data_IF_052772180835
#
_entry.id   IF_052772180835
#
_cell.length_a   1.000
_cell.length_b   1.000
_cell.length_c   1.000
_cell.angle_alpha   90.00
_cell.angle_beta   90.00
_cell.angle_gamma   90.00
#
_symmetry.space_group_name_H-M   'P 1'
#
loop_
_entity.id
_entity.type
_entity.pdbx_description
1 polymer ?
#
# COMPACT_ATOMS: atom_id res chain seq x y z
N UNK A 1 -4.76 6.27 -11.95
CA UNK A 1 -6.26 5.67 -12.54
C UNK A 1 -6.39 4.48 -12.53
N UNK A 2 -7.14 3.41 -12.31
CA UNK A 2 -7.75 2.10 -12.29
C UNK A 2 -8.59 1.74 -12.75
N UNK A 3 -8.78 0.85 -13.73
CA UNK A 3 -10.28 0.79 -14.23
C UNK A 3 -10.37 -1.00 -13.88
N UNK A 4 -12.30 -1.35 -13.58
CA UNK A 4 -12.59 -2.04 -13.07
C UNK A 4 -14.18 -2.62 -13.68
N UNK A 5 -13.95 -3.32 -14.89
CA UNK A 5 -14.84 -3.45 -15.19
C UNK A 5 -15.87 -1.65 -15.95
N UNK A 6 -17.04 -1.68 -15.70
CA UNK A 6 -17.55 -0.68 -15.80
C UNK A 6 -17.43 0.73 -14.92
N UNK A 7 -16.50 0.98 -13.95
CA UNK A 7 -15.81 2.10 -13.54
C UNK A 7 -14.24 2.01 -13.88
N UNK A 8 -14.34 3.41 -13.50
CA UNK A 8 -12.85 4.25 -13.49
C UNK A 8 -12.63 4.35 -11.74
N UNK A 9 -11.28 4.25 -11.32
CA UNK A 9 -11.34 4.84 -10.14
C UNK A 9 -10.09 6.04 -10.15
N UNK A 10 -10.30 7.10 -9.96
CA UNK A 10 -9.16 7.95 -9.84
C UNK A 10 -8.55 8.83 -8.35
N UNK A 11 -7.45 9.08 -8.36
CA UNK A 11 -6.82 9.98 -7.49
C UNK A 11 -6.31 11.34 -8.03
N UNK A 12 -7.10 12.46 -7.36
CA UNK A 12 -6.42 13.22 -7.98
C UNK A 12 -5.58 13.67 -6.87
N UNK A 13 -4.00 14.22 -6.83
CA UNK A 13 -2.74 14.76 -6.07
C UNK A 13 -3.41 15.79 -5.47
N UNK A 14 -3.58 16.07 -4.85
CA UNK A 14 -3.92 17.56 -3.69
C UNK A 14 -4.56 17.53 -2.33
N UNK A 15 -3.79 17.48 -1.54
CA UNK A 15 -3.99 18.05 0.01
C UNK A 15 -4.49 16.88 0.60
N UNK A 16 -5.95 16.08 0.36
CA UNK A 16 -6.83 15.65 0.52
C UNK A 16 -7.25 14.75 -1.05
N UNK A 17 -7.03 13.16 -0.89
CA UNK A 17 -6.85 13.06 -2.22
C UNK A 17 -7.88 12.19 -2.38
N UNK A 18 -9.09 12.90 -2.84
CA UNK A 18 -10.08 12.04 -2.94
C UNK A 18 -10.07 10.61 -3.99
N UNK A 19 -10.27 9.32 -3.67
CA UNK A 19 -11.19 8.54 -4.07
C UNK A 19 -12.10 8.65 -5.04
N UNK A 20 -12.12 8.98 -6.48
CA UNK A 20 -13.04 9.02 -7.45
C UNK A 20 -13.50 7.79 -7.91
N UNK A 21 -15.25 7.50 -7.65
CA UNK A 21 -15.50 6.09 -8.25
C UNK A 21 -16.36 7.14 -9.87
N UNK A 22 -16.19 6.39 -10.90
CA UNK A 22 -16.45 7.15 -12.56
C UNK A 22 -17.62 5.85 -12.68
N UNK A 23 -18.43 6.34 -13.12
CA UNK A 23 -19.25 5.39 -13.56
C UNK A 23 -19.15 5.33 -15.23
N UNK A 24 -18.41 3.90 -16.16
CA UNK A 24 -18.42 4.00 -17.63
C UNK A 24 -19.47 3.25 -17.93
N UNK A 25 -20.10 3.22 -17.43
CA UNK A 25 -21.71 2.31 -18.19
C UNK A 25 -22.37 2.79 -19.71
N UNK A 26 -22.22 4.05 -19.66
CA UNK A 26 -22.36 5.00 -20.96
C UNK A 26 -20.90 5.46 -20.97
N UNK A 27 -19.55 4.72 -21.92
CA UNK A 27 -18.65 5.23 -22.07
C UNK A 27 -18.50 6.88 -23.16
N UNK A 28 -19.71 7.24 -23.74
CA UNK A 28 -20.31 8.41 -24.31
C UNK A 28 -20.52 9.37 -23.21
N UNK A 29 -20.89 9.02 -21.60
CA UNK A 29 -21.73 10.38 -20.71
C UNK A 29 -21.07 9.86 -19.48
N UNK A 30 -19.69 9.67 -19.43
CA UNK A 30 -19.31 9.16 -18.39
C UNK A 30 -19.49 10.08 -16.42
N UNK A 31 -19.93 9.32 -15.53
CA UNK A 31 -20.64 10.10 -14.46
C UNK A 31 -19.50 9.87 -13.22
N UNK A 32 -19.61 11.10 -12.28
CA UNK A 32 -19.11 10.64 -11.07
C UNK A 32 -20.01 9.99 -10.15
N UNK A 33 -19.88 9.26 -9.90
CA UNK A 33 -20.91 8.00 -8.46
C UNK A 33 -20.85 8.90 -7.46
N UNK A 34 -19.23 9.03 -7.42
CA UNK A 34 -19.18 9.39 -5.66
C UNK A 34 -17.02 9.93 -5.56
N UNK A 35 -17.20 10.64 -4.27
CA UNK A 35 -15.56 10.64 -4.32
C UNK A 35 -15.76 11.03 -2.56
N UNK A 36 -14.53 9.59 -2.30
CA UNK A 36 -13.81 9.48 -0.70
C UNK A 36 -12.80 10.34 -0.30
N UNK A 37 -12.83 11.18 0.28
CA UNK A 37 -11.97 11.92 0.90
C UNK A 37 -11.11 11.39 2.05
N UNK A 38 -10.12 11.67 1.97
CA UNK A 38 -8.95 10.65 2.54
C UNK A 38 -7.78 10.86 2.99
N UNK A 39 -7.06 11.71 4.30
CA UNK A 39 -6.08 11.89 4.09
C UNK A 39 -4.60 11.10 3.59
N UNK A 40 -3.47 11.69 3.04
CA UNK A 40 -2.63 10.71 2.48
C UNK A 40 -3.54 10.67 1.16
N UNK A 41 -2.56 9.60 0.09
CA UNK A 41 -2.93 9.37 -1.47
C UNK A 41 -2.68 7.33 -1.50
N UNK A 42 -3.33 7.32 -2.17
CA UNK A 42 -3.26 5.90 -2.81
C UNK A 42 -2.64 5.91 -4.91
N UNK A 43 -1.51 5.86 -4.37
CA UNK A 43 -0.77 5.71 -5.83
C UNK A 43 -1.18 4.18 -6.69
N UNK A 44 -1.14 3.64 -6.53
CA UNK A 44 -1.77 2.64 -6.66
C UNK A 44 -3.26 1.56 -6.40
N UNK A 45 -3.93 1.13 -7.19
CA UNK A 45 -5.00 0.63 -7.02
C UNK A 45 -5.49 -0.79 -7.04
N UNK A 46 -5.63 -1.57 -6.53
CA UNK A 46 -5.61 -3.04 -6.91
C UNK A 46 -7.50 -3.52 -6.58
N UNK A 47 -7.89 -4.03 -7.32
CA UNK A 47 -9.16 -4.74 -7.02
C UNK A 47 -9.29 -5.92 -6.77
N UNK A 48 -9.93 -6.10 -5.35
CA UNK A 48 -10.23 -7.08 -4.94
C UNK A 48 -11.58 -8.17 -5.02
N UNK A 49 -11.96 -9.19 -4.62
CA UNK A 49 -12.88 -9.74 -4.62
C UNK A 49 -14.11 -9.11 -3.58
N UNK A 50 -15.19 -9.41 -3.97
CA UNK A 50 -16.28 -8.71 -2.77
C UNK A 50 -16.69 -7.14 -2.54
N UNK A 51 -16.11 -6.55 -4.17
CA UNK A 51 -16.05 -4.97 -4.16
C UNK A 51 -15.31 -3.76 -3.44
N UNK A 52 -14.30 -5.13 -2.79
CA UNK A 52 -13.07 -4.18 -2.08
C UNK A 52 -12.07 -4.02 -3.07
N UNK A 53 -11.05 -2.28 -2.99
CA UNK A 53 -10.13 -2.16 -3.35
C UNK A 53 -9.08 -1.91 -2.44
N UNK A 54 -8.21 -2.24 -3.02
CA UNK A 54 -6.73 -2.02 -2.11
C UNK A 54 -6.19 -0.64 -2.76
N UNK A 55 -5.95 0.30 -1.90
CA UNK A 55 -4.67 1.03 -1.76
C UNK A 55 -3.51 1.19 -1.23
N UNK A 56 -2.84 1.40 -1.90
CA UNK A 56 -0.92 1.10 -1.50
C UNK A 56 -0.57 2.76 -2.17
N UNK A 57 0.05 3.62 -0.75
CA UNK A 57 0.46 5.00 -1.07
C UNK A 57 1.02 5.78 0.05
N UNK A 58 0.82 7.03 -0.01
CA UNK A 58 1.82 7.38 1.16
C UNK A 58 0.34 8.41 2.02
N UNK A 59 0.64 8.28 3.17
CA UNK A 59 -0.31 9.14 4.39
C UNK A 59 0.41 10.13 4.61
N UNK A 60 -0.29 11.42 4.76
CA UNK A 60 0.42 12.80 4.73
C UNK A 60 -0.38 13.52 5.75
N UNK A 61 0.12 14.63 6.56
CA UNK A 61 -0.25 15.80 7.49
C UNK A 61 -0.03 16.98 6.47
N UNK A 62 -0.86 18.09 6.97
CA UNK A 62 -0.90 19.22 6.14
C UNK A 62 0.84 19.95 7.09
N UNK A 63 0.68 20.66 6.03
CA UNK A 63 2.07 21.96 6.27
C UNK A 63 1.68 22.65 7.40
N UNK A 64 2.38 22.97 8.21
CA UNK A 64 1.79 24.14 8.97
C UNK A 64 2.66 25.29 8.76
N UNK A 65 1.49 26.86 9.66
CA UNK A 65 2.12 28.11 9.38
C UNK A 65 3.50 28.68 9.19
N UNK A 66 4.30 28.44 8.02
CA UNK A 66 5.62 28.39 7.79
C UNK A 66 6.05 28.06 6.67
N UNK A 67 5.15 26.60 6.13
CA UNK A 67 5.40 26.16 4.94
C UNK A 67 4.22 26.50 3.62
N UNK A 68 4.51 26.44 2.73
CA UNK A 68 3.89 27.19 1.33
C UNK A 68 2.79 26.65 1.31
N UNK A 69 1.25 27.65 0.86
CA UNK A 69 0.63 27.25 0.67
C UNK A 69 0.07 25.77 0.48
N UNK A 70 -0.93 25.06 0.66
CA UNK A 70 -1.40 23.80 0.18
C UNK A 70 0.31 22.38 0.28
N UNK A 71 1.08 23.14 0.83
CA UNK A 71 1.93 21.93 1.36
C UNK A 71 1.56 20.64 1.89
N UNK A 72 2.27 19.72 1.52
CA UNK A 72 1.88 18.70 2.98
C UNK A 72 2.99 17.64 3.24
N UNK A 73 3.40 17.02 3.94
CA UNK A 73 4.15 16.08 4.41
C UNK A 73 3.52 14.72 4.58
N UNK A 74 4.24 13.86 3.80
CA UNK A 74 4.41 12.14 3.87
C UNK A 74 4.91 11.75 5.27
N UNK A 75 4.08 10.79 6.10
CA UNK A 75 4.18 10.58 7.33
C UNK A 75 4.05 8.86 7.29
N UNK A 76 4.93 8.29 6.21
CA UNK A 76 4.96 6.50 5.95
C UNK A 76 3.88 6.34 4.82
N UNK A 77 3.88 4.90 4.60
CA UNK A 77 3.28 4.00 3.82
C UNK A 77 2.24 3.72 4.18
N UNK A 78 0.42 3.87 3.25
CA UNK A 78 -0.38 3.69 3.89
C UNK A 78 -1.14 2.27 2.55
N UNK A 79 -1.56 1.69 3.21
CA UNK A 79 -2.30 0.70 2.79
C UNK A 79 -4.09 0.90 3.51
N UNK A 80 -4.87 1.06 2.51
CA UNK A 80 -6.33 1.26 2.68
C UNK A 80 -6.82 0.29 1.63
N UNK A 81 -7.94 -0.53 2.46
CA UNK A 81 -9.16 -1.13 2.34
C UNK A 81 -10.22 -0.58 1.50
N UNK A 82 -10.81 0.58 0.53
CA UNK A 82 -12.04 0.48 0.52
C UNK A 82 -12.85 -0.40 0.06
N UNK A 83 -14.41 -0.34 0.65
CA UNK A 83 -15.58 -0.58 0.33
C UNK A 83 -16.23 -0.08 -0.79
N UNK A 84 -16.24 -0.34 -1.63
CA UNK A 84 -17.11 -0.04 -3.36
C UNK A 84 -18.44 -0.44 -3.30
N UNK A 85 -18.77 -1.74 -2.56
CA UNK A 85 -20.11 -2.51 -2.23
C UNK A 85 -21.47 -1.02 -2.91
N UNK A 86 -21.76 0.09 -1.72
CA UNK A 86 -22.30 1.28 -2.18
C UNK A 86 -21.44 2.04 -2.91
N UNK A 87 -21.70 2.34 -4.31
CA UNK A 87 -20.77 2.74 -4.86
C UNK A 87 -21.33 4.64 -4.76
N UNK A 88 -22.53 4.92 -4.10
CA UNK A 88 -22.62 6.00 -3.77
C UNK A 88 -21.97 6.73 -2.12
N UNK A 89 -21.98 5.46 -1.55
CA UNK A 89 -21.41 5.70 -0.49
C UNK A 89 -19.98 4.86 -0.30
N UNK A 90 -19.11 5.35 -0.66
CA UNK A 90 -17.82 4.08 -0.36
C UNK A 90 -16.77 4.69 0.79
N UNK A 91 -16.16 3.81 1.97
CA UNK A 91 -16.13 4.10 3.04
C UNK A 91 -14.19 3.04 2.86
N UNK A 92 -13.55 3.60 3.56
CA UNK A 92 -12.18 3.10 4.00
C UNK A 92 -12.73 1.93 5.06
N UNK A 93 -12.79 1.10 4.72
CA UNK A 93 -13.21 -0.38 6.02
C UNK A 93 -12.01 -0.60 6.70
N UNK A 94 -10.43 -0.68 6.29
CA UNK A 94 -9.23 -0.86 7.27
C UNK A 94 -8.42 0.31 6.45
N UNK A 95 -7.22 0.17 7.12
CA UNK A 95 -6.47 1.13 6.99
C UNK A 95 -4.77 0.89 7.63
N UNK A 96 -3.55 1.18 7.34
CA UNK A 96 -3.06 0.39 8.06
C UNK A 96 -1.42 1.26 7.77
N UNK A 97 -1.10 2.57 8.29
CA UNK A 97 0.25 3.30 8.35
C UNK A 97 1.58 2.16 8.45
N UNK A 98 2.38 1.99 7.87
CA UNK A 98 4.16 1.15 7.88
C UNK A 98 4.98 2.41 7.89
N UNK A 99 5.89 2.45 9.05
CA UNK A 99 6.92 2.88 9.51
C UNK A 99 6.39 4.80 8.73
N UNK A 100 7.42 5.38 9.54
CA UNK A 100 7.24 6.79 9.01
C UNK A 100 7.21 7.65 8.32
N UNK A 101 7.73 9.11 7.88
CA UNK A 101 8.64 10.00 6.96
C UNK A 101 9.66 9.30 6.45
N UNK A 102 9.55 8.86 4.80
CA UNK A 102 10.98 8.17 4.58
C UNK A 102 10.89 6.61 3.81
N UNK A 103 9.24 5.95 4.78
CA UNK A 103 8.90 4.99 4.11
C UNK A 103 8.30 4.94 2.78
N UNK A 104 8.39 3.82 1.66
CA UNK A 104 8.47 3.46 0.55
C UNK A 104 8.19 2.19 0.29
N UNK A 105 7.74 2.14 -0.82
CA UNK A 105 7.27 0.32 -1.89
C UNK A 105 7.78 0.83 -3.43
N UNK A 106 8.54 -0.16 -4.11
CA UNK A 106 8.34 -0.17 -5.38
C UNK A 106 6.89 0.29 -6.20
N UNK A 107 5.79 -0.71 -5.46
CA UNK A 107 4.86 -0.37 -5.99
C UNK A 107 3.78 0.96 -6.36
N UNK A 108 4.10 2.15 -5.92
CA UNK A 108 4.50 3.39 -6.08
C UNK A 108 5.13 3.94 -6.99
N UNK A 109 5.68 3.26 -8.14
CA UNK A 109 6.16 3.18 -9.63
C UNK A 109 6.05 2.50 -10.31
N UNK A 110 6.46 1.32 -9.69
CA UNK A 110 5.97 -0.47 -10.74
C UNK A 110 4.76 -0.91 -10.27
N UNK A 111 3.37 -1.29 -10.74
CA UNK A 111 2.75 -1.84 -10.13
C UNK A 111 3.27 -3.71 -10.39
N UNK A 112 4.17 -4.20 -10.62
CA UNK A 112 4.70 -5.25 -10.92
C UNK A 112 6.01 -5.29 -9.94
N UNK A 113 5.93 -4.29 -9.67
CA UNK A 113 6.04 -5.33 -7.42
C UNK A 113 5.38 -5.94 -6.79
N UNK A 114 3.97 -5.31 -7.05
CA UNK A 114 3.08 -5.93 -6.13
C UNK A 114 2.92 -7.74 -6.50
N UNK A 115 2.38 -8.48 -5.58
CA UNK A 115 2.02 -9.48 -5.62
C UNK A 115 0.66 -10.32 -5.08
N UNK A 116 -0.51 -10.77 -5.72
CA UNK A 116 -1.66 -11.22 -4.87
C UNK A 116 -1.95 -12.52 -5.68
N UNK A 117 -2.31 -13.38 -4.79
CA UNK A 117 -2.36 -15.13 -5.05
C UNK A 117 -3.83 -15.34 -4.18
N UNK A 118 -4.74 -16.52 -4.66
CA UNK A 118 -5.90 -17.06 -4.13
C UNK A 118 -4.99 -17.69 -3.36
N UNK A 119 -5.70 -18.19 -1.88
CA UNK A 119 -5.45 -18.70 -0.63
C UNK A 119 -6.39 -20.04 -0.78
N UNK A 120 -6.08 -20.85 -0.49
CA UNK A 120 -7.10 -22.02 0.00
C UNK A 120 -8.42 -22.24 0.90
N UNK A 121 -8.76 -21.24 1.50
CA UNK A 121 -9.06 -20.49 2.32
C UNK A 121 -10.59 -19.61 1.45
N UNK A 122 -9.94 -19.64 0.14
CA UNK A 122 -11.08 -19.13 -0.62
C UNK A 122 -10.77 -17.16 -0.82
N UNK A 123 -9.43 -17.05 0.23
CA UNK A 123 -9.14 -15.43 0.40
C UNK A 123 -8.30 -14.67 -0.84
N UNK A 124 -7.93 -13.77 -0.27
CA UNK A 124 -6.72 -13.41 -1.68
C UNK A 124 -5.68 -12.99 -0.34
N UNK A 125 -4.75 -14.06 -0.70
CA UNK A 125 -2.72 -12.97 -0.47
C UNK A 125 -2.34 -11.56 -0.98
N UNK A 126 -1.77 -11.08 0.06
CA UNK A 126 -1.35 -9.88 -0.55
C UNK A 126 0.12 -9.95 0.26
N UNK A 127 1.30 -9.09 -0.85
CA UNK A 127 2.37 -9.13 -1.04
C UNK A 127 3.14 -8.07 -1.34
N UNK A 128 3.04 -6.91 -0.78
CA UNK A 128 3.77 -5.54 -0.79
C UNK A 128 5.31 -5.42 -0.19
N UNK A 129 5.98 -5.31 -1.42
CA UNK A 129 7.73 -4.82 -0.69
C UNK A 129 7.52 -3.35 -0.35
N UNK A 130 8.09 -3.51 0.93
CA UNK A 130 8.25 -2.57 1.73
C UNK A 130 10.09 -1.99 1.97
N UNK A 131 9.94 -0.41 1.84
CA UNK A 131 11.62 0.38 2.65
C UNK A 131 10.78 0.73 4.05
N UNK A 132 11.04 0.40 5.10
CA UNK A 132 10.68 1.06 6.55
C UNK A 132 11.43 2.04 7.05
N UNK A 133 10.99 3.32 7.00
CA UNK A 133 11.73 4.12 7.69
C UNK A 133 11.06 4.72 9.40
N UNK A 134 11.88 4.39 10.31
CA UNK A 134 11.27 4.85 11.60
C UNK A 134 11.96 4.63 12.84
N UNK A 135 11.57 5.75 13.85
CA UNK A 135 12.23 6.28 14.41
C UNK A 135 11.76 6.99 15.50
N UNK A 136 12.23 8.31 16.48
CA UNK A 136 11.70 8.91 17.43
C UNK A 136 10.74 9.78 16.61
N UNK A 137 9.80 10.27 16.88
CA UNK A 137 8.71 10.98 16.18
C UNK A 137 9.25 12.39 16.55
N UNK A 138 9.08 13.12 15.40
CA UNK A 138 10.00 15.12 15.75
C UNK A 138 8.50 16.02 15.53
N UNK A 139 8.64 16.89 16.22
CA UNK A 139 7.73 18.15 15.83
C UNK A 139 7.67 18.37 14.36
N UNK A 140 8.62 18.53 13.92
CA UNK A 140 9.03 18.78 12.28
C UNK A 140 8.27 17.67 11.03
N UNK A 141 7.32 17.92 10.68
CA UNK A 141 6.48 16.75 9.90
C UNK A 141 7.36 16.75 8.42
N UNK A 142 8.38 17.64 8.39
CA UNK A 142 9.55 17.42 7.24
C UNK A 142 10.53 16.56 7.34
N UNK A 143 10.53 16.19 8.52
CA UNK A 143 12.07 15.27 8.82
C UNK A 143 11.84 13.84 8.59
N UNK A 144 13.08 13.55 7.80
CA UNK A 144 12.97 11.94 7.16
C UNK A 144 13.71 11.22 8.52
N UNK A 145 13.02 10.28 8.93
CA UNK A 145 13.20 9.03 9.99
C UNK A 145 14.28 8.28 9.40
N UNK A 146 15.26 7.52 10.22
CA UNK A 146 16.42 6.68 9.81
C UNK A 146 15.72 5.66 9.09
N UNK A 147 16.40 5.33 8.08
CA UNK A 147 15.89 3.79 7.68
C UNK A 147 16.04 2.57 8.65
N UNK A 148 15.32 1.99 8.90
CA UNK A 148 15.03 0.35 9.43
C UNK A 148 15.29 -0.14 8.74
N UNK A 149 14.56 -1.13 7.89
CA UNK A 149 14.34 -2.44 7.65
C UNK A 149 13.89 -2.19 5.63
N UNK A 150 14.19 -3.01 4.73
CA UNK A 150 13.39 -3.32 3.56
C UNK A 150 13.11 -4.97 3.83
N UNK A 151 12.07 -5.01 3.23
CA UNK A 151 10.92 -6.46 3.67
C UNK A 151 9.75 -6.49 2.97
N UNK A 152 9.10 -7.34 3.12
CA UNK A 152 7.61 -7.22 2.42
C UNK A 152 6.33 -7.79 3.91
N UNK A 153 5.72 -6.89 3.53
CA UNK A 153 4.10 -6.69 4.48
C UNK A 153 3.15 -7.30 3.62
N UNK A 154 2.70 -8.65 4.69
CA UNK A 154 1.96 -9.43 3.00
C UNK A 154 0.34 -9.63 4.80
N UNK A 155 -0.28 -9.55 4.13
CA UNK A 155 -2.27 -9.97 4.48
C UNK A 155 -2.68 -10.71 4.11
N UNK A 156 -3.64 -11.47 4.20
CA UNK A 156 -5.19 -12.06 3.55
C UNK A 156 -6.30 -11.00 3.50
N UNK A 157 -6.93 -11.08 2.68
CA UNK A 157 -8.41 -10.15 2.27
C UNK A 157 -9.23 -11.46 1.96
N UNK A 158 -10.16 -11.67 3.15
CA UNK A 158 -11.61 -12.28 2.54
C UNK A 158 -12.72 -11.07 1.68
N UNK A 159 -13.41 -11.97 0.95
CA UNK A 159 -14.52 -11.57 0.21
C UNK A 159 -15.51 -10.69 0.30
N UNK A 160 -15.93 -10.95 1.89
CA UNK A 160 -16.19 -9.59 3.02
C UNK A 160 -15.64 -8.50 3.87
N UNK A 161 -14.63 -8.71 3.81
CA UNK A 161 -13.53 -7.42 3.71
C UNK A 161 -12.36 -7.51 5.00
N UNK A 162 -12.58 -8.93 5.70
CA UNK A 162 -11.68 -9.08 6.53
C UNK A 162 -10.79 -9.22 6.54
N UNK A 163 -9.78 -8.32 7.21
CA UNK A 163 -8.09 -8.54 6.63
C UNK A 163 -7.85 -9.59 7.99
N UNK A 164 -6.50 -10.40 7.18
CA UNK A 164 -6.00 -11.22 8.32
C UNK A 164 -4.63 -11.47 8.07
N UNK A 165 -4.02 -12.07 9.19
CA UNK A 165 -2.40 -11.95 8.96
C UNK A 165 -1.65 -11.08 8.43
N UNK A 166 -1.89 -10.04 8.75
CA UNK A 166 -1.14 -9.10 8.20
C UNK A 166 0.25 -8.74 9.51
N UNK A 167 1.34 -9.11 8.70
CA UNK A 167 2.86 -8.89 9.17
C UNK A 167 3.94 -8.38 8.65
N UNK A 168 4.43 -7.54 8.99
CA UNK A 168 5.92 -7.01 8.95
C UNK A 168 6.88 -8.14 8.08
N UNK A 169 7.30 -8.72 7.54
CA UNK A 169 8.35 -9.46 7.40
C UNK A 169 10.26 -8.78 6.33
N UNK A 170 10.50 -8.51 7.59
CA UNK A 170 12.20 -7.81 7.33
C UNK A 170 13.03 -8.91 6.52
N UNK A 171 13.55 -8.27 5.87
CA UNK A 171 14.68 -9.11 4.50
C UNK A 171 15.96 -8.68 5.23
N UNK A 172 16.24 -7.24 5.30
CA UNK A 172 17.53 -5.97 5.18
C UNK A 172 17.72 -5.38 6.50
N UNK A 173 17.97 -5.29 7.38
CA UNK A 173 18.02 -4.34 8.69
C UNK A 173 19.14 -3.00 8.39
N UNK A 174 19.14 -2.33 8.77
CA UNK A 174 19.80 -0.69 8.89
C UNK A 174 21.03 -1.77 10.19
N UNK A 175 22.21 -1.39 9.35
CA UNK A 175 23.46 -1.77 10.23
C UNK A 175 24.15 -3.27 9.57
N UNK A 176 22.94 -4.03 8.96
CA UNK A 176 23.71 -5.50 8.42
C UNK A 176 23.42 -5.55 6.36
N UNK A 177 22.55 -4.49 5.73
CA UNK A 177 22.98 -4.02 4.16
C UNK A 177 22.78 -2.72 3.99
N UNK A 178 22.41 -2.26 2.65
CA UNK A 178 22.25 -1.21 2.09
C UNK A 178 20.37 -1.01 1.93
N UNK A 179 19.95 0.19 1.86
CA UNK A 179 18.84 0.74 1.57
C UNK A 179 18.46 0.54 -0.10
N UNK A 180 17.78 -0.50 -0.33
CA UNK A 180 17.17 -0.30 -1.55
C UNK A 180 15.85 -0.13 -1.74
N UNK A 181 15.22 0.60 -2.46
CA UNK A 181 13.77 0.90 -2.71
C UNK A 181 13.55 -0.15 -4.26
N UNK A 182 14.36 -0.41 -4.88
CA UNK A 182 13.51 -1.44 -6.58
C UNK A 182 13.77 -2.78 -5.68
N UNK A 183 12.52 -3.13 -5.23
CA UNK A 183 12.25 -4.27 -4.95
C UNK A 183 10.91 -4.84 -5.27
N UNK A 184 10.62 -5.99 -5.24
CA UNK A 184 9.37 -7.38 -5.84
C UNK A 184 9.43 -8.01 -4.97
N UNK A 185 8.18 -7.75 -4.92
CA UNK A 185 7.38 -9.82 -3.96
C UNK A 185 6.79 -10.63 -5.21
N UNK A 186 6.92 -11.75 -4.26
CA UNK A 186 6.46 -13.29 -5.04
C UNK A 186 5.75 -14.18 -4.19
N UNK A 187 4.52 -14.33 -4.38
CA UNK A 187 3.71 -15.16 -3.74
C UNK A 187 3.86 -16.43 -4.54
N UNK A 188 4.60 -17.84 -3.74
CA UNK A 188 4.94 -19.25 -4.05
C UNK A 188 4.42 -20.03 -3.35
N UNK A 189 2.90 -20.75 -3.34
CA UNK A 189 2.32 -21.48 -2.30
C UNK A 189 2.35 -20.64 -1.33
N UNK A 190 2.45 -21.26 -0.27
CA UNK A 190 2.43 -20.62 1.27
C UNK A 190 3.75 -20.04 1.60
N UNK A 191 4.49 -19.57 0.80
CA UNK A 191 5.57 -18.59 0.75
C UNK A 191 5.48 -17.37 0.00
N UNK A 192 6.52 -16.34 1.01
CA UNK A 192 6.62 -15.02 0.31
C UNK A 192 8.46 -14.83 -0.12
N UNK A 193 8.69 -14.09 -1.21
CA UNK A 193 9.46 -13.89 -1.64
C UNK A 193 10.05 -12.50 -2.08
N UNK A 194 11.18 -12.05 -2.01
CA UNK A 194 11.30 -10.58 -1.99
C UNK A 194 12.76 -10.66 -2.74
N UNK A 195 12.54 -10.14 -3.82
CA UNK A 195 13.52 -9.94 -4.85
C UNK A 195 14.27 -8.11 -4.95
N UNK A 196 15.41 -8.13 -4.31
CA UNK A 196 16.05 -6.64 -3.42
C UNK A 196 17.56 -7.02 -4.20
N UNK A 197 18.09 -5.89 -4.67
CA UNK A 197 19.47 -5.72 -5.03
C UNK A 197 20.03 -6.67 -5.74
N UNK A 198 19.59 -7.41 -6.24
CA UNK A 198 20.07 -8.40 -7.09
C UNK A 198 19.96 -10.03 -6.08
N UNK A 199 19.29 -10.04 -4.93
CA UNK A 199 19.26 -11.39 -3.97
C UNK A 199 17.55 -11.85 -3.66
N UNK A 200 17.77 -13.01 -3.96
CA UNK A 200 16.41 -13.33 -3.06
C UNK A 200 16.72 -13.75 -1.29
N UNK A 201 15.31 -13.11 -1.28
CA UNK A 201 15.07 -13.27 0.25
C UNK A 201 13.73 -14.19 0.29
N UNK A 202 13.70 -15.52 1.54
CA UNK A 202 12.38 -15.72 1.22
C UNK A 202 11.84 -16.14 2.76
N UNK A 203 10.37 -16.41 2.89
CA UNK A 203 9.77 -16.48 4.01
C UNK A 203 8.59 -17.57 3.95
N UNK A 204 8.26 -18.21 4.77
CA UNK A 204 7.30 -19.26 5.22
C UNK A 204 5.94 -18.31 5.36
N UNK A 205 5.09 -18.46 5.01
CA UNK A 205 3.95 -17.35 5.49
C UNK A 205 3.32 -17.65 7.16
N UNK A 206 3.79 -19.22 7.54
CA UNK A 206 3.27 -19.71 8.73
C UNK A 206 4.53 -18.83 9.67
N UNK A 207 5.47 -18.51 9.33
CA UNK A 207 6.50 -18.15 10.12
C UNK A 207 6.34 -16.64 10.71
N UNK A 208 6.63 -16.67 11.75
CA UNK A 208 6.81 -14.93 12.15
C UNK A 208 7.96 -14.07 12.52
N UNK A 209 9.24 -14.82 11.82
CA UNK A 209 10.34 -14.50 12.09
C UNK A 209 10.60 -13.54 10.58
N UNK A 210 11.86 -12.80 10.15
CA UNK A 210 12.82 -12.08 9.53
C UNK A 210 13.01 -13.70 8.47
N UNK A 211 12.88 -12.80 6.98
CA UNK A 211 12.93 -13.23 5.77
C UNK A 211 14.92 -14.05 5.86
N UNK A 212 14.94 -15.30 5.42
CA UNK A 212 15.51 -16.21 4.97
C UNK A 212 16.36 -15.59 3.58
N UNK A 213 18.01 -15.98 3.57
CA UNK A 213 18.63 -14.89 2.88
C UNK A 213 19.75 -14.35 3.42
N UNK A 214 20.58 -13.65 2.38
CA UNK A 214 20.15 -13.44 1.05
C UNK A 214 20.53 -14.76 0.12
N UNK A 215 19.74 -15.01 -0.72
CA UNK A 215 20.49 -16.65 -1.53
C UNK A 215 20.47 -15.91 -3.13
#
# INVERSE_FOLDING_TARGET
MRFDGDVAYAVSYFRVDPLYAIDLSDPLDPKLDSALEIAGYSAYLHPLPGGFLLGVGQDAVAGTNGDAPGQSWFQGLKLSLFDQRDRQHPSEAWRQVIGGRGSDTEVLRDHRAFASAATANGMRRIAVPVVVHDGVATAAPWLYLPWRQTGVATFDVSTDGLISDYRLRPAVVAGSGERNIDARSVLLGDSVFLFSSGHWYGQRMDRSSQMSGPY
#
